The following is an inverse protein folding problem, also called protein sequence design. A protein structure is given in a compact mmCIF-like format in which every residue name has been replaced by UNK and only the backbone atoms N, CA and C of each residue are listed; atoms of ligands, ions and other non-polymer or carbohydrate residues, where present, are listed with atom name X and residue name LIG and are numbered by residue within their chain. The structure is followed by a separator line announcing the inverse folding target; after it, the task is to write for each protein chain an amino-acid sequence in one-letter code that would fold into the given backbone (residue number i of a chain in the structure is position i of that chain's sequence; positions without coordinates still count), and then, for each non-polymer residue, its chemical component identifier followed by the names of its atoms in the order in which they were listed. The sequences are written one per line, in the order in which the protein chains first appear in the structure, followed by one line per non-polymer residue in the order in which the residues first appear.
data_IF_279777973641
#
_entry.id   IF_279777973641
#
_cell.length_a   1.000
_cell.length_b   1.000
_cell.length_c   1.000
_cell.angle_alpha   90.00
_cell.angle_beta   90.00
_cell.angle_gamma   90.00
#
_symmetry.space_group_name_H-M   'P 1'
#
loop_
_entity.id
_entity.type
_entity.pdbx_description
1 polymer ?
#
# COMPACT_ATOMS: atom_id res chain seq x y z
N UNK A 1 -19.52 1.18 0.84
CA UNK A 1 -18.96 -0.19 0.95
C UNK A 1 -18.50 -0.72 -0.31
N UNK A 2 -19.67 -1.28 -1.04
CA UNK A 2 -19.77 -2.33 -1.80
C UNK A 2 -18.74 -1.90 -3.10
N UNK A 3 -18.37 -0.87 -3.60
CA UNK A 3 -17.50 -0.20 -4.32
C UNK A 3 -15.97 0.59 -4.53
N UNK A 4 -15.41 -0.11 -2.84
CA UNK A 4 -14.59 0.56 -2.48
C UNK A 4 -13.37 -0.28 -2.60
N UNK A 5 -12.44 0.29 -3.42
CA UNK A 5 -11.37 -1.07 -4.09
C UNK A 5 -10.60 -1.45 -3.09
N UNK A 6 -10.21 -0.91 -2.20
CA UNK A 6 -9.41 -1.58 -1.14
C UNK A 6 -10.27 -2.34 -0.02
N UNK A 7 -11.45 -2.12 0.44
CA UNK A 7 -12.27 -2.74 1.08
C UNK A 7 -12.48 -4.10 0.83
N UNK A 8 -13.00 -4.34 -0.98
CA UNK A 8 -13.14 -5.65 -2.10
C UNK A 8 -11.91 -6.30 -1.92
N UNK A 9 -10.87 -5.78 -1.53
CA UNK A 9 -9.69 -6.75 -1.68
C UNK A 9 -10.05 -7.72 -0.52
N UNK A 10 -10.18 -7.20 0.76
CA UNK A 10 -10.23 -7.77 1.96
C UNK A 10 -11.28 -8.23 2.23
N UNK A 11 -12.85 -8.11 1.86
CA UNK A 11 -13.67 -8.63 1.34
C UNK A 11 -13.36 -10.01 0.58
N UNK A 12 -12.55 -10.03 -0.52
CA UNK A 12 -12.79 -11.31 -1.31
C UNK A 12 -11.30 -12.16 -0.48
N UNK A 13 -10.77 -11.84 0.43
CA UNK A 13 -9.56 -12.65 0.51
C UNK A 13 -10.33 -13.34 2.42
N UNK A 14 -10.90 -12.55 3.00
CA UNK A 14 -11.52 -12.82 4.11
C UNK A 14 -13.62 -13.46 3.59
N UNK A 15 -13.77 -13.47 3.04
CA UNK A 15 -15.02 -14.00 2.31
C UNK A 15 -16.44 -12.74 3.48
N UNK A 16 -15.93 -12.45 4.22
CA UNK A 16 -16.92 -11.54 5.27
C UNK A 16 -16.63 -10.15 4.83
N UNK A 17 -17.54 -9.07 5.52
CA UNK A 17 -17.85 -8.01 5.43
C UNK A 17 -17.71 -7.18 7.26
N UNK A 18 -18.09 -8.49 7.73
CA UNK A 18 -17.38 -8.15 9.16
C UNK A 18 -16.11 -8.54 9.87
N UNK A 19 -15.05 -8.81 8.75
CA UNK A 19 -14.19 -9.72 8.99
C UNK A 19 -12.98 -9.06 10.40
N UNK A 20 -12.86 -8.13 10.55
CA UNK A 20 -12.26 -7.29 11.73
C UNK A 20 -12.65 -7.65 13.01
N UNK A 21 -14.46 -7.82 13.04
CA UNK A 21 -14.86 -8.18 14.13
C UNK A 21 -15.35 -10.06 14.58
N UNK A 22 -15.34 -10.65 13.08
CA UNK A 22 -14.91 -11.79 13.33
C UNK A 22 -13.93 -12.60 14.20
N UNK A 23 -12.92 -11.89 13.59
CA UNK A 23 -11.60 -11.90 14.15
C UNK A 23 -11.25 -11.36 15.60
N UNK A 24 -11.71 -10.59 15.90
CA UNK A 24 -11.87 -10.16 17.46
C UNK A 24 -12.34 -10.85 17.90
N UNK A 25 -13.92 -11.36 17.66
CA UNK A 25 -14.56 -12.45 18.68
C UNK A 25 -14.09 -13.53 18.99
N UNK A 26 -13.65 -14.27 17.66
CA UNK A 26 -12.94 -15.79 17.40
C UNK A 26 -11.57 -15.79 18.71
N UNK A 27 -11.03 -14.53 18.26
CA UNK A 27 -9.60 -14.14 19.49
C UNK A 27 -10.23 -14.21 20.95
N UNK A 28 -11.55 -13.48 21.14
CA UNK A 28 -11.75 -13.52 22.53
C UNK A 28 -12.52 -15.32 23.22
N UNK A 29 -13.07 -15.51 22.23
CA UNK A 29 -13.68 -17.14 22.05
C UNK A 29 -12.79 -18.24 22.12
N UNK A 30 -11.36 -17.71 21.97
CA UNK A 30 -10.21 -18.69 21.77
C UNK A 30 -10.92 -20.06 20.58
N UNK A 31 -11.92 -19.57 19.16
CA UNK A 31 -12.46 -20.57 18.46
C UNK A 31 -11.58 -20.17 17.08
N UNK A 32 -11.57 -20.66 16.41
CA UNK A 32 -10.99 -20.71 14.46
C UNK A 32 -11.96 -20.05 13.97
N UNK A 33 -11.29 -19.31 13.23
CA UNK A 33 -11.35 -17.89 12.10
C UNK A 33 -10.69 -18.67 11.18
N UNK A 34 -11.74 -18.78 9.32
CA UNK A 34 -11.38 -19.28 8.47
C UNK A 34 -11.55 -18.01 7.30
N UNK A 35 -10.44 -18.10 6.68
CA UNK A 35 -10.70 -17.19 5.33
C UNK A 35 -10.89 -17.64 4.18
N UNK A 36 -11.81 -16.78 3.27
CA UNK A 36 -11.95 -17.55 1.54
C UNK A 36 -11.03 -18.05 0.90
N UNK A 37 -10.18 -17.91 1.06
CA UNK A 37 -8.92 -18.49 0.92
C UNK A 37 -8.77 -20.05 1.07
N UNK A 38 -8.95 -20.44 1.92
CA UNK A 38 -9.21 -21.51 3.14
C UNK A 38 -8.18 -21.40 4.07
N UNK A 39 -7.15 -20.46 4.70
CA UNK A 39 -6.46 -20.71 5.37
C UNK A 39 -7.39 -20.20 6.71
N UNK A 40 -6.91 -20.90 7.52
CA UNK A 40 -7.50 -21.17 8.83
C UNK A 40 -6.60 -20.55 10.14
N UNK A 41 -6.89 -19.64 11.07
CA UNK A 41 -6.63 -19.19 12.00
C UNK A 41 -7.15 -19.65 13.41
N UNK A 42 -6.44 -20.64 14.21
CA UNK A 42 -6.81 -21.39 15.51
C UNK A 42 -6.63 -20.66 16.49
N UNK A 43 -7.20 -19.73 17.20
CA UNK A 43 -6.86 -18.79 18.43
C UNK A 43 -7.13 -19.63 19.21
N UNK A 44 -7.48 -20.68 19.23
CA UNK A 44 -7.38 -22.03 20.65
C UNK A 44 -6.28 -22.36 21.01
N UNK A 45 -5.24 -22.05 19.80
CA UNK A 45 -3.52 -23.02 20.02
C UNK A 45 -3.26 -21.67 20.77
N UNK A 46 -3.55 -20.60 21.23
CA UNK A 46 -3.08 -19.06 21.99
C UNK A 46 -3.68 -19.55 23.54
N UNK A 47 -2.47 -19.34 24.22
CA UNK A 47 -2.87 -18.98 25.82
C UNK A 47 -3.81 -17.17 25.70
N UNK A 48 -3.58 -16.71 27.00
CA UNK A 48 -4.34 -15.20 27.35
C UNK A 48 -3.44 -14.22 26.30
N UNK A 49 -2.12 -14.74 26.64
CA UNK A 49 -1.21 -13.49 25.91
C UNK A 49 -1.31 -13.60 24.41
N UNK A 50 -1.27 -14.29 23.67
CA UNK A 50 -1.66 -14.29 22.29
C UNK A 50 -3.06 -13.83 21.96
N UNK A 51 -3.90 -14.37 22.67
CA UNK A 51 -5.16 -13.92 22.31
C UNK A 51 -5.33 -12.39 22.35
N UNK A 52 -4.75 -11.93 23.82
CA UNK A 52 -4.77 -10.52 24.33
C UNK A 52 -4.58 -9.64 22.98
N UNK A 53 -3.04 -10.30 22.61
CA UNK A 53 -2.23 -9.21 21.05
C UNK A 53 -3.62 -9.56 19.89
N UNK A 54 -4.01 -10.32 19.34
CA UNK A 54 -4.75 -10.61 18.27
C UNK A 54 -6.65 -9.73 19.01
N UNK A 55 -6.92 -9.67 20.21
CA UNK A 55 -8.01 -8.32 20.03
C UNK A 55 -7.60 -7.71 19.94
N UNK A 56 -6.60 -7.20 20.81
CA UNK A 56 -6.07 -5.46 20.78
C UNK A 56 -5.56 -4.85 19.71
N UNK A 57 -4.47 -5.74 18.55
CA UNK A 57 -4.63 -5.12 17.69
C UNK A 57 -5.48 -5.46 16.31
N UNK A 58 -6.53 -6.29 16.29
CA UNK A 58 -7.20 -6.23 15.53
C UNK A 58 -8.46 -5.51 15.50
N UNK A 59 -8.50 -5.23 16.93
CA UNK A 59 -9.00 -4.10 16.74
C UNK A 59 -9.05 -2.29 16.53
N UNK A 60 -7.46 -2.43 16.12
CA UNK A 60 -6.95 -1.48 15.65
C UNK A 60 -6.20 -1.56 14.00
N UNK A 61 -5.81 -2.67 13.67
CA UNK A 61 -5.06 -2.52 12.12
C UNK A 61 -6.18 -3.65 11.28
N UNK A 62 -7.13 -3.89 11.98
CA UNK A 62 -8.22 -4.96 10.63
C UNK A 62 -9.39 -3.58 11.18
N UNK A 63 -10.19 -3.07 11.94
CA UNK A 63 -11.36 -2.12 12.21
C UNK A 63 -11.13 -0.90 12.00
N UNK A 64 -10.17 -0.38 12.60
CA UNK A 64 -9.87 1.08 13.14
C UNK A 64 -9.26 1.30 11.25
N UNK A 65 -8.53 0.80 11.32
CA UNK A 65 -7.85 1.34 9.55
C UNK A 65 -8.92 1.13 8.90
N UNK A 66 -9.99 -0.02 8.54
CA UNK A 66 -10.96 0.19 7.48
C UNK A 66 -11.62 0.88 7.88
N UNK A 67 -11.74 1.54 8.80
CA UNK A 67 -12.88 2.46 9.47
C UNK A 67 -12.27 3.79 8.80
N UNK A 68 -11.00 4.43 9.46
CA UNK A 68 -9.91 5.40 8.90
C UNK A 68 -10.73 5.45 7.07
N UNK A 69 -10.64 4.79 6.29
CA UNK A 69 -10.17 4.39 4.61
C UNK A 69 -12.28 4.29 4.41
N UNK A 70 -13.02 3.77 5.46
CA UNK A 70 -14.61 4.45 4.80
C UNK A 70 -14.95 5.39 5.22
N UNK A 71 -14.29 6.53 5.79
CA UNK A 71 -14.52 7.75 6.46
C UNK A 71 -14.20 8.53 4.96
N UNK A 72 -13.05 8.45 4.63
CA UNK A 72 -12.50 9.11 3.16
C UNK A 72 -13.26 8.91 1.99
N UNK A 73 -13.45 7.45 1.68
CA UNK A 73 -14.33 7.10 0.73
C UNK A 73 -15.87 7.38 0.87
N UNK A 74 -16.38 7.71 2.06
CA UNK A 74 -18.03 8.27 2.61
C UNK A 74 -17.57 9.85 1.87
N UNK A 75 -16.58 10.82 2.62
CA UNK A 75 -16.39 11.66 1.73
C UNK A 75 -16.41 12.31 0.56
N UNK A 76 -15.56 11.34 -0.32
CA UNK A 76 -15.95 11.26 -1.63
C UNK A 76 -16.98 11.31 -2.20
N UNK A 77 -17.93 10.01 -1.74
CA UNK A 77 -19.22 9.49 -2.15
C UNK A 77 -20.03 11.09 -2.16
N UNK A 78 -20.15 11.75 -0.98
CA UNK A 78 -20.72 12.67 -0.31
C UNK A 78 -20.81 13.58 -1.77
N UNK A 79 -19.10 13.69 -1.70
CA UNK A 79 -19.10 14.86 -2.60
C UNK A 79 -19.53 14.89 -4.31
N UNK A 80 -19.87 13.54 -4.96
CA UNK A 80 -20.39 13.28 -5.72
C UNK A 80 -21.70 13.06 -5.87
N UNK A 81 -22.41 13.16 -4.85
CA UNK A 81 -24.10 12.93 -4.63
C UNK A 81 -24.83 14.74 -4.99
N UNK A 82 -25.82 14.56 -5.57
CA UNK A 82 -26.10 15.93 -6.02
C UNK A 82 -26.55 17.14 -4.95
N UNK A 83 -25.31 18.10 -4.93
CA UNK A 83 -25.95 19.05 -4.10
C UNK A 83 -27.51 20.04 -4.13
N UNK A 84 -28.38 19.77 -3.08
CA UNK A 84 -29.49 20.46 -2.96
C UNK A 84 -29.07 21.81 -2.84
N UNK A 85 -29.60 22.74 -4.15
CA UNK A 85 -29.49 23.52 -4.23
C UNK A 85 -29.71 24.70 -2.63
N UNK A 86 -29.34 25.25 -2.08
CA UNK A 86 -29.75 26.13 -0.73
C UNK A 86 -28.78 25.48 0.47
N UNK A 87 -28.13 24.45 0.48
CA UNK A 87 -27.51 23.59 1.64
C UNK A 87 -25.81 23.65 1.24
N UNK A 88 -24.91 23.92 1.92
CA UNK A 88 -23.86 24.50 2.43
C UNK A 88 -23.10 22.46 2.10
N UNK A 89 -22.49 22.36 1.07
CA UNK A 89 -22.46 21.18 0.66
C UNK A 89 -21.17 20.64 1.62
N UNK A 90 -20.50 21.20 1.50
CA UNK A 90 -18.88 21.70 2.23
C UNK A 90 -18.80 21.03 3.08
N UNK A 91 -19.72 20.79 3.98
CA UNK A 91 -19.80 20.89 5.66
C UNK A 91 -19.60 18.78 5.83
N UNK A 92 -20.37 18.72 5.20
CA UNK A 92 -21.02 17.10 5.37
C UNK A 92 -19.84 15.98 4.81
N UNK A 93 -19.10 16.55 3.56
CA UNK A 93 -18.08 15.72 3.01
C UNK A 93 -16.17 16.29 3.63
N UNK A 94 -16.10 17.04 4.32
CA UNK A 94 -14.97 18.13 5.27
C UNK A 94 -15.29 17.03 6.26
N UNK A 95 -16.28 17.08 6.96
CA UNK A 95 -16.54 16.47 8.03
C UNK A 95 -16.08 15.08 8.53
N UNK A 96 -16.34 14.16 7.05
CA UNK A 96 -16.32 12.92 7.24
C UNK A 96 -14.62 12.65 6.24
N UNK A 97 -14.19 13.52 5.71
CA UNK A 97 -12.63 13.60 5.61
C UNK A 97 -12.10 13.77 7.21
N UNK A 98 -12.34 14.39 7.93
CA UNK A 98 -11.84 14.84 9.02
C UNK A 98 -11.91 14.10 9.78
N UNK A 99 -12.81 13.03 10.23
CA UNK A 99 -13.57 12.04 10.81
C UNK A 99 -12.05 11.23 10.59
N UNK A 100 -12.39 10.83 9.65
CA UNK A 100 -10.64 9.90 8.95
C UNK A 100 -9.43 10.46 9.59
N UNK A 101 -8.99 11.54 9.48
CA UNK A 101 -7.61 12.09 9.89
C UNK A 101 -7.94 11.78 11.43
N UNK A 102 -9.00 12.23 12.40
CA UNK A 102 -9.39 11.95 13.59
C UNK A 102 -8.91 10.42 14.09
N UNK A 103 -9.43 9.37 13.52
CA UNK A 103 -9.13 8.12 13.23
C UNK A 103 -8.08 7.78 13.24
N UNK A 104 -7.20 8.25 11.85
CA UNK A 104 -6.26 7.71 11.85
C UNK A 104 -5.22 8.45 13.47
N UNK A 105 -5.07 9.44 13.85
CA UNK A 105 -4.51 10.49 14.67
C UNK A 105 -4.13 9.29 15.86
N UNK A 106 -6.09 9.41 16.24
CA UNK A 106 -6.55 8.88 17.49
C UNK A 106 -5.96 10.07 18.87
N UNK A 107 -7.28 10.64 19.53
CA UNK A 107 -7.51 11.64 21.00
C UNK A 107 -6.15 11.42 21.96
N UNK A 108 -5.37 10.20 21.80
CA UNK A 108 -4.43 10.34 22.88
C UNK A 108 -3.23 9.54 21.62
N UNK A 109 -2.25 10.24 21.60
CA UNK A 109 -1.33 9.74 20.73
C UNK A 109 -0.30 8.28 20.96
N UNK A 110 -0.92 7.44 21.53
CA UNK A 110 -0.31 6.85 22.23
C UNK A 110 -0.86 4.99 22.06
N UNK A 111 -1.57 4.93 21.12
CA UNK A 111 -3.04 3.63 20.40
C UNK A 111 -3.17 3.40 19.16
N UNK A 112 -3.18 4.26 18.20
CA UNK A 112 -3.83 4.31 17.35
C UNK A 112 -2.69 3.97 16.01
N UNK A 113 -2.92 4.18 14.28
CA UNK A 113 -2.37 3.88 13.36
C UNK A 113 -1.27 5.37 13.26
N UNK A 114 -1.34 6.62 13.66
CA UNK A 114 -0.46 7.63 13.69
C UNK A 114 0.66 6.75 14.82
N UNK A 115 0.13 6.70 15.79
CA UNK A 115 1.66 6.03 16.79
C UNK A 115 2.22 4.78 16.71
N UNK A 116 1.50 3.85 15.75
CA UNK A 116 2.12 2.96 15.23
C UNK A 116 3.21 3.08 14.05
N UNK A 117 2.82 4.02 13.16
CA UNK A 117 3.59 4.55 12.15
C UNK A 117 5.01 4.62 13.00
N UNK A 118 4.96 6.39 14.10
CA UNK A 118 5.99 6.32 14.62
C UNK A 118 7.09 5.23 15.30
N UNK A 119 5.72 4.48 15.78
CA UNK A 119 6.60 3.12 16.44
C UNK A 119 7.66 2.33 15.36
N UNK A 120 7.09 1.96 14.48
CA UNK A 120 7.88 1.44 13.35
C UNK A 120 8.76 2.02 12.62
N UNK A 121 8.41 3.41 12.60
CA UNK A 121 9.74 4.22 12.06
C UNK A 121 10.84 4.32 12.59
N UNK A 122 11.10 3.82 14.21
CA UNK A 122 11.97 4.07 15.15
C UNK A 122 12.58 2.57 14.83
N UNK A 123 12.25 1.31 14.65
CA UNK A 123 12.86 -0.03 14.41
C UNK A 123 13.21 -0.18 13.04
N UNK A 124 12.98 0.90 11.82
CA UNK A 124 13.22 0.37 10.91
C UNK A 124 13.78 1.68 10.01
N UNK A 125 14.61 3.28 10.81
CA UNK A 125 15.42 3.81 10.26
C UNK A 125 14.57 4.81 9.26
N UNK A 126 13.09 4.73 9.46
CA UNK A 126 12.17 5.47 8.30
C UNK A 126 11.65 6.68 8.83
N UNK A 127 12.09 7.21 10.08
CA UNK A 127 11.85 8.72 11.22
C UNK A 127 12.25 9.48 10.30
N UNK A 128 11.69 11.02 10.39
CA UNK A 128 11.85 12.58 9.77
C UNK A 128 11.54 12.46 8.76
N UNK A 129 11.24 13.51 7.83
CA UNK A 129 10.88 14.25 6.76
C UNK A 129 11.32 13.37 5.73
N UNK A 130 12.50 12.83 5.53
CA UNK A 130 13.37 12.21 4.65
C UNK A 130 13.17 10.58 4.37
N UNK A 131 12.62 9.97 6.08
CA UNK A 131 13.03 8.94 6.53
C UNK A 131 14.38 8.49 6.81
N UNK A 132 15.34 8.78 7.21
CA UNK A 132 16.87 8.82 7.26
C UNK A 132 16.91 8.60 8.83
N UNK A 133 16.11 9.07 9.58
CA UNK A 133 16.29 9.34 10.76
C UNK A 133 15.68 8.32 11.51
N UNK A 134 16.04 7.94 12.78
CA UNK A 134 15.88 6.87 13.79
C UNK A 134 14.88 7.53 15.00
N UNK A 135 14.56 8.53 15.13
CA UNK A 135 13.56 9.29 16.51
C UNK A 135 12.94 10.08 15.46
N UNK A 136 11.74 10.69 16.08
CA UNK A 136 11.02 11.91 15.74
C UNK A 136 9.53 10.76 15.33
N UNK A 137 8.55 11.66 13.94
CA UNK A 137 7.77 11.57 13.21
C UNK A 137 8.04 10.19 12.29
N UNK A 138 7.30 9.19 12.30
CA UNK A 138 7.47 8.46 10.88
C UNK A 138 7.38 9.47 9.70
N UNK A 139 8.48 9.21 8.49
CA UNK A 139 8.18 9.82 7.36
C UNK A 139 6.81 9.91 6.53
N UNK A 140 6.02 8.28 7.04
CA UNK A 140 5.01 7.94 6.41
C UNK A 140 3.68 8.97 6.84
N UNK A 141 3.61 9.42 8.27
CA UNK A 141 2.99 10.71 9.19
C UNK A 141 2.76 12.01 8.55
N UNK A 142 4.13 12.36 7.98
CA UNK A 142 4.63 13.83 6.85
C UNK A 142 3.91 13.49 5.79
N UNK A 143 4.04 12.07 4.76
CA UNK A 143 3.49 12.24 3.58
C UNK A 143 1.75 11.80 3.99
N UNK A 144 1.35 11.63 4.84
CA UNK A 144 -0.07 10.93 4.90
C UNK A 144 -0.76 12.58 5.46
N UNK A 145 -0.31 13.18 6.26
CA UNK A 145 -0.83 14.92 6.68
C UNK A 145 -0.96 16.15 5.64
N UNK A 146 0.44 15.78 4.63
CA UNK A 146 0.04 16.49 3.34
C UNK A 146 -0.75 15.84 2.35
N UNK A 147 -0.92 14.51 2.18
CA UNK A 147 -2.26 13.82 1.25
C UNK A 147 -3.73 14.09 1.91
N UNK A 148 -3.63 14.25 3.62
CA UNK A 148 -4.95 15.02 4.31
C UNK A 148 -5.40 16.31 4.06
N UNK A 149 -4.38 17.22 4.21
CA UNK A 149 -4.55 18.64 3.17
C UNK A 149 -4.85 18.76 1.68
N UNK A 150 -4.52 17.97 1.10
CA UNK A 150 -4.48 17.71 -0.37
C UNK A 150 -5.66 17.50 -0.60
N UNK A 151 -6.21 16.05 0.26
CA UNK A 151 -7.93 15.76 -0.37
C UNK A 151 -8.95 16.66 0.44
N UNK A 152 -8.21 17.44 1.90
CA UNK A 152 -9.32 18.32 2.30
C UNK A 152 -9.58 19.67 1.24
N UNK A 153 -8.43 20.38 0.73
CA UNK A 153 -8.50 21.22 -0.37
C UNK A 153 -9.43 20.91 -1.61
N UNK A 154 -8.92 19.78 -2.13
CA UNK A 154 -9.72 19.23 -3.06
C UNK A 154 -11.30 19.16 -2.97
N UNK A 155 -11.72 18.62 -1.67
CA UNK A 155 -13.11 18.07 -1.77
C UNK A 155 -13.40 19.61 -1.29
N UNK A 156 -13.27 20.70 -0.64
CA UNK A 156 -13.44 22.40 -0.09
C UNK A 156 -13.89 22.97 -1.66
N UNK A 157 -12.74 22.47 -2.91
CA UNK A 157 -13.35 23.04 -4.24
C UNK A 157 -14.09 22.10 -4.91
N UNK A 158 -14.84 21.01 -4.38
CA UNK A 158 -15.60 20.17 -5.15
C UNK A 158 -14.94 19.42 -6.13
N UNK A 159 -13.78 19.21 -6.09
CA UNK A 159 -12.93 18.19 -7.08
C UNK A 159 -12.95 16.48 -6.38
N UNK A 160 -13.75 16.06 -6.91
CA UNK A 160 -14.26 14.88 -5.85
C UNK A 160 -13.08 13.47 -7.16
N UNK A 161 -12.99 14.05 -8.21
CA UNK A 161 -12.71 13.16 -9.04
C UNK A 161 -11.35 12.75 -9.14
N UNK A 162 -10.27 14.30 -8.81
CA UNK A 162 -9.06 13.88 -8.26
C UNK A 162 -8.49 13.76 -6.82
N UNK A 163 -9.83 13.72 -5.78
CA UNK A 163 -9.64 12.62 -4.83
C UNK A 163 -9.52 11.99 -4.69
N UNK A 164 -10.05 10.90 -5.61
CA UNK A 164 -9.32 9.39 -5.82
C UNK A 164 -8.28 9.14 -5.40
N UNK A 165 -7.23 9.93 -6.02
CA UNK A 165 -5.42 9.86 -6.47
C UNK A 165 -5.03 10.11 -5.09
N UNK A 166 -5.78 10.88 -4.34
CA UNK A 166 -5.07 11.05 -3.11
C UNK A 166 -5.38 9.70 -1.63
N UNK A 167 -6.72 9.69 -2.15
CA UNK A 167 -6.96 8.06 -1.30
C UNK A 167 -6.30 7.27 -1.73
N UNK A 168 -5.94 6.83 -2.58
CA UNK A 168 -4.83 5.56 -3.33
C UNK A 168 -3.87 5.77 -2.48
N UNK A 169 -2.73 7.00 -2.64
CA UNK A 169 -1.86 7.20 -1.86
C UNK A 169 -1.76 7.31 -0.39
N UNK A 170 -2.85 7.64 0.16
CA UNK A 170 -3.04 7.01 1.55
C UNK A 170 -3.22 5.89 2.01
N UNK A 171 -4.08 5.32 0.94
CA UNK A 171 -4.20 4.07 1.17
C UNK A 171 -2.74 3.31 1.01
N UNK A 172 -2.03 3.82 -0.17
CA UNK A 172 -0.36 2.85 0.07
C UNK A 172 0.16 3.10 1.18
N UNK A 173 0.69 4.81 1.48
CA UNK A 173 1.31 5.12 2.94
C UNK A 173 0.62 4.25 3.94
N UNK A 174 -0.79 3.96 4.71
CA UNK A 174 -1.00 3.40 5.90
C UNK A 174 -0.53 1.76 5.88
N UNK A 175 -0.29 1.18 4.07
CA UNK A 175 -0.06 -0.10 4.32
C UNK A 175 1.36 -0.29 5.12
N UNK A 176 2.48 0.49 5.07
CA UNK A 176 3.46 0.55 5.43
C UNK A 176 4.23 0.26 6.64
N UNK A 177 3.55 0.55 7.86
CA UNK A 177 3.54 0.47 9.42
C UNK A 177 2.81 -1.15 9.43
N UNK A 178 1.99 -1.79 8.67
CA UNK A 178 1.25 -2.73 8.86
C UNK A 178 2.69 -4.19 8.29
N UNK A 179 3.44 -4.02 6.80
CA UNK A 179 4.09 -4.71 6.05
C UNK A 179 5.84 -4.56 7.33
N UNK A 180 6.32 -3.34 7.86
CA UNK A 180 7.02 -3.01 8.82
C UNK A 180 6.51 -4.01 10.25
N UNK A 181 5.38 -3.83 10.96
CA UNK A 181 4.78 -4.79 11.59
C UNK A 181 5.03 -6.38 11.68
N UNK A 182 4.60 -7.10 10.23
CA UNK A 182 4.36 -8.29 9.93
C UNK A 182 5.91 -8.76 10.09
N UNK A 183 7.31 -7.84 8.64
CA UNK A 183 8.29 -8.66 8.96
C UNK A 183 8.95 -8.52 9.97
N UNK A 184 9.24 -7.63 10.56
CA UNK A 184 9.50 -7.64 12.66
C UNK A 184 9.20 -8.66 12.88
N UNK A 185 8.00 -9.16 13.26
CA UNK A 185 7.41 -10.10 13.55
C UNK A 185 7.89 -11.46 13.11
N UNK A 186 7.66 -11.76 12.26
CA UNK A 186 8.32 -13.08 10.96
C UNK A 186 9.90 -13.35 12.21
N UNK A 187 10.82 -11.79 12.03
CA UNK A 187 11.63 -11.72 11.94
C UNK A 187 12.41 -12.49 13.92
N UNK A 188 11.37 -12.15 14.82
CA UNK A 188 11.10 -12.15 15.80
C UNK A 188 10.92 -14.05 16.35
N UNK A 189 10.09 -13.90 15.62
CA UNK A 189 9.62 -15.72 15.50
C UNK A 189 10.59 -16.83 15.01
N UNK A 190 10.70 -16.24 13.48
CA UNK A 190 11.99 -16.60 12.92
C UNK A 190 13.33 -17.15 13.23
N UNK A 191 13.72 -15.93 13.43
CA UNK A 191 15.05 -15.83 13.77
C UNK A 191 15.79 -15.43 15.21
N UNK A 192 14.87 -14.38 15.68
CA UNK A 192 15.09 -14.53 17.24
C UNK A 192 14.57 -15.62 18.48
N UNK A 193 13.75 -16.31 17.80
CA UNK A 193 13.17 -17.51 18.73
C UNK A 193 12.07 -17.19 20.08
N UNK A 194 11.11 -15.98 19.33
CA UNK A 194 10.24 -15.11 20.38
C UNK A 194 9.20 -15.97 20.78
N UNK A 195 8.14 -15.57 21.54
CA UNK A 195 7.38 -17.32 21.70
C UNK A 195 5.89 -16.50 21.55
N UNK A 196 4.56 -16.95 21.97
CA UNK A 196 3.30 -16.89 21.74
C UNK A 196 3.12 -15.68 21.44
N UNK A 197 3.34 -14.52 21.79
CA UNK A 197 3.15 -13.04 22.46
C UNK A 197 3.29 -12.58 20.45
N UNK A 198 4.76 -12.65 20.26
CA UNK A 198 5.55 -11.97 19.06
C UNK A 198 4.90 -12.97 18.04
N UNK A 199 4.25 -14.12 17.82
CA UNK A 199 3.80 -14.66 16.86
C UNK A 199 2.09 -14.39 16.56
N UNK A 200 1.74 -14.25 17.76
CA UNK A 200 0.36 -13.49 17.93
C UNK A 200 0.46 -11.90 16.78
N UNK A 201 1.53 -11.13 18.04
CA UNK A 201 1.97 -9.89 17.13
C UNK A 201 1.53 -9.96 15.47
N UNK A 202 2.58 -10.65 15.06
CA UNK A 202 2.92 -10.96 14.19
C UNK A 202 1.96 -11.61 12.52
N UNK A 203 0.93 -12.42 13.42
CA UNK A 203 0.11 -12.68 12.59
C UNK A 203 -1.23 -11.97 12.81
N UNK A 204 -1.57 -10.90 13.18
CA UNK A 204 -2.55 -9.75 13.16
C UNK A 204 -1.62 -8.82 12.16
N UNK A 205 -0.85 -8.31 12.44
CA UNK A 205 -0.23 -7.54 11.43
C UNK A 205 -0.02 -8.11 10.27
N UNK A 206 -0.11 -9.45 9.73
CA UNK A 206 -0.34 -9.83 8.07
C UNK A 206 -1.63 -9.94 7.88
N UNK A 207 -2.58 -10.51 8.89
CA UNK A 207 -3.76 -10.56 8.47
C UNK A 207 -4.37 -9.24 8.03
N UNK A 208 -3.71 -8.10 8.79
CA UNK A 208 -4.04 -6.35 8.36
C UNK A 208 -3.83 -6.16 6.72
N UNK A 209 -2.58 -6.57 5.92
CA UNK A 209 -1.89 -6.10 5.36
C UNK A 209 -2.51 -7.63 3.91
N UNK A 210 -2.30 -8.58 4.39
CA UNK A 210 -2.05 -9.57 3.51
C UNK A 210 -3.51 -9.88 2.41
N UNK A 211 -4.32 -9.11 2.14
CA UNK A 211 -5.14 -8.84 1.40
C UNK A 211 -4.81 -8.32 0.23
N UNK A 212 -3.83 -6.78 0.46
CA UNK A 212 -3.23 -6.26 -1.17
C UNK A 212 -2.21 -7.60 -1.23
N UNK A 213 -1.39 -8.21 -0.75
CA UNK A 213 -0.36 -9.37 -1.45
C UNK A 213 -1.17 -9.99 -2.05
N UNK A 214 -2.69 -10.74 -1.41
CA UNK A 214 -2.92 -11.52 -2.31
C UNK A 214 -3.55 -11.16 -3.58
N UNK A 215 -4.01 -9.59 -3.70
CA UNK A 215 -4.49 -8.79 -5.24
C UNK A 215 -3.36 -8.83 -5.67
N UNK A 216 -2.14 -8.42 -5.72
CA UNK A 216 -0.92 -8.78 -6.16
C UNK A 216 -0.86 -9.65 -7.03
N UNK A 217 -0.61 -11.39 -5.60
CA UNK A 217 -0.01 -11.93 -6.41
C UNK A 217 -0.76 -12.86 -5.25
N UNK A 218 -1.00 -14.31 -5.26
CA UNK A 218 -2.06 -14.79 -4.35
C UNK A 218 -0.80 -16.05 -3.65
N UNK A 219 0.38 -16.73 -4.62
CA UNK A 219 1.03 -17.39 -4.40
C UNK A 219 2.33 -16.58 -2.97
N UNK A 220 2.65 -15.38 -3.66
CA UNK A 220 3.35 -14.31 -2.14
C UNK A 220 1.99 -13.80 -1.13
N UNK A 221 1.74 -14.72 -1.19
CA UNK A 221 0.57 -13.84 -0.32
C UNK A 221 0.26 -15.67 0.20
N UNK A 222 0.18 -16.64 0.11
CA UNK A 222 0.33 -17.85 0.54
C UNK A 222 1.55 -18.20 1.44
N UNK A 223 2.78 -18.15 0.74
CA UNK A 223 3.66 -18.05 1.44
C UNK A 223 4.02 -17.12 2.85
N UNK A 224 3.40 -15.79 2.91
CA UNK A 224 3.46 -15.30 4.08
C UNK A 224 2.73 -15.91 4.98
N UNK A 225 1.66 -16.08 4.65
CA UNK A 225 -0.50 -16.67 5.50
C UNK A 225 0.54 -18.11 5.84
N UNK A 226 1.61 -18.88 5.35
CA UNK A 226 1.72 -20.70 5.50
C UNK A 226 3.47 -20.09 6.22
N UNK A 227 3.60 -19.14 7.04
CA UNK A 227 4.73 -18.90 7.41
C UNK A 227 4.43 -18.10 8.73
N UNK A 228 3.06 -17.31 8.82
CA UNK A 228 2.81 -16.56 9.82
C UNK A 228 1.48 -17.27 10.44
N UNK A 229 1.19 -18.25 10.29
CA UNK A 229 -0.01 -19.01 10.51
C UNK A 229 0.08 -18.97 12.43
N UNK A 230 -1.13 -19.04 12.96
CA UNK A 230 -1.29 -19.47 14.34
C UNK A 230 -0.90 -21.12 14.58
N UNK A 231 0.20 -21.20 15.62
CA UNK A 231 0.84 -22.42 15.79
C UNK A 231 1.57 -23.05 16.56
N UNK A 232 1.59 -24.23 17.62
CA UNK A 232 2.19 -24.74 18.34
C UNK A 232 3.81 -24.08 19.00
N UNK A 233 4.20 -24.36 17.67
CA UNK A 233 5.90 -24.36 16.84
C UNK A 233 6.11 -22.69 16.59
N UNK A 234 7.33 -22.02 17.19
CA UNK A 234 8.03 -20.93 16.38
C UNK A 234 8.80 -20.72 15.16
N UNK A 235 7.75 -22.03 13.81
CA UNK A 235 8.41 -22.03 12.79
C UNK A 235 8.46 -21.09 11.20
N UNK A 236 9.00 -20.08 11.37
CA UNK A 236 8.69 -18.53 9.97
C UNK A 236 10.05 -18.88 9.59
N UNK A 237 9.90 -18.86 8.33
CA UNK A 237 10.88 -18.54 7.26
C UNK A 237 11.07 -16.86 6.89
N UNK A 238 12.00 -16.79 8.12
CA UNK A 238 11.96 -15.39 7.56
C UNK A 238 12.30 -14.60 6.37
N UNK A 239 13.23 -15.54 5.74
CA UNK A 239 13.84 -14.98 4.26
C UNK A 239 12.98 -15.05 3.24
N UNK A 240 12.03 -16.10 3.03
CA UNK A 240 10.99 -16.37 2.68
C UNK A 240 9.96 -15.20 2.59
N UNK A 241 9.11 -15.06 4.00
CA UNK A 241 8.25 -13.80 4.39
C UNK A 241 9.11 -12.33 4.19
N UNK A 242 10.02 -11.94 3.89
CA UNK A 242 10.65 -11.02 3.16
C UNK A 242 10.77 -10.47 2.51
N UNK A 243 11.42 -11.75 1.32
CA UNK A 243 10.98 -11.74 -0.47
C UNK A 243 9.81 -11.68 -0.68
N UNK A 244 9.09 -12.42 -0.33
CA UNK A 244 7.23 -11.96 -0.60
C UNK A 244 7.04 -11.29 -0.34
N UNK A 245 7.12 -10.58 0.71
CA UNK A 245 6.37 -9.07 0.73
C UNK A 245 7.13 -8.26 0.01
N UNK A 246 8.35 -8.14 -0.02
CA UNK A 246 9.53 -7.44 -1.16
C UNK A 246 9.10 -7.31 -2.28
N UNK A 247 8.72 -8.96 -3.04
CA UNK A 247 8.32 -8.72 -4.60
C UNK A 247 6.94 -8.00 -4.99
N UNK A 248 6.14 -7.53 -3.88
CA UNK A 248 4.83 -7.06 -4.42
C UNK A 248 4.72 -5.96 -3.60
N UNK A 249 5.77 -4.73 -3.35
CA UNK A 249 6.59 -3.60 -3.23
C UNK A 249 5.62 -2.76 -3.95
N UNK A 250 5.82 -2.69 -5.22
CA UNK A 250 5.63 -2.24 -6.39
C UNK A 250 4.29 -1.89 -6.84
N UNK A 251 3.35 -3.04 -6.92
CA UNK A 251 2.07 -3.77 -7.11
C UNK A 251 1.27 -3.03 -5.75
N UNK A 252 1.89 -3.27 -4.59
CA UNK A 252 1.30 -2.58 -3.79
C UNK A 252 1.46 -0.61 -3.42
N UNK A 253 2.24 0.26 -4.12
CA UNK A 253 2.35 1.52 -4.70
C UNK A 253 3.68 2.07 -3.62
N UNK A 254 4.29 1.45 -2.56
CA UNK A 254 5.12 1.53 -1.65
C UNK A 254 6.52 0.96 -1.99
N UNK A 255 7.55 1.64 -1.78
CA UNK A 255 8.77 1.56 -2.44
C UNK A 255 10.05 0.68 -0.75
N UNK A 256 11.34 0.05 -0.98
CA UNK A 256 11.80 -0.05 -0.22
C UNK A 256 12.44 0.75 0.64
N UNK A 257 12.67 1.80 0.45
CA UNK A 257 13.08 3.54 1.00
C UNK A 257 11.88 3.56 1.91
N UNK A 258 10.35 3.24 1.85
CA UNK A 258 9.25 3.69 2.67
C UNK A 258 9.20 2.62 3.66
N UNK A 259 9.95 1.15 3.76
CA UNK A 259 9.12 0.44 4.35
C UNK A 259 11.14 0.07 5.26
N UNK A 260 11.94 0.04 5.00
CA UNK A 260 13.29 0.87 5.36
C UNK A 260 14.01 -1.03 5.85
N UNK A 261 14.50 -1.48 6.91
CA UNK A 261 15.59 -2.30 7.37
C UNK A 261 15.32 -2.93 8.88
N UNK A 262 15.80 -3.62 9.33
CA UNK A 262 15.56 -3.47 10.85
C UNK A 262 16.95 -3.41 11.73
N UNK A 263 16.51 -2.22 12.65
CA UNK A 263 17.43 -1.51 13.22
C UNK A 263 17.71 -2.67 14.54
N UNK A 264 19.22 -2.94 14.96
CA UNK A 264 19.74 -3.62 15.90
C UNK A 264 20.94 -2.49 16.50
N UNK A 265 20.06 -1.38 17.43
CA UNK A 265 21.08 -0.08 17.58
C UNK A 265 21.11 0.98 16.58
N UNK A 266 22.23 1.16 16.38
CA UNK A 266 22.18 2.42 14.98
C UNK A 266 22.96 1.59 13.54
N UNK A 267 22.77 0.02 13.55
CA UNK A 267 23.27 -0.92 12.35
C UNK A 267 22.15 -1.56 12.19
N UNK A 268 22.17 -1.85 10.66
CA UNK A 268 21.14 -2.61 10.71
C UNK A 268 21.03 -4.35 10.61
N UNK A 269 20.54 -5.52 11.52
CA UNK A 269 20.32 -6.67 11.18
C UNK A 269 20.66 -7.14 10.13
N UNK A 270 22.27 -7.85 9.49
CA UNK A 270 23.12 -8.28 8.41
C UNK A 270 21.54 -9.20 7.66
N UNK A 271 21.15 -9.86 8.03
CA UNK A 271 19.63 -10.23 7.23
C UNK A 271 18.17 -9.81 6.99
N UNK A 272 18.30 -7.89 7.55
CA UNK A 272 17.19 -7.74 7.87
C UNK A 272 17.77 -6.37 7.07
N UNK A 273 18.81 -5.89 6.05
CA UNK A 273 18.45 -4.90 5.63
C UNK A 273 17.78 -4.53 4.54
N UNK A 274 17.32 -3.25 4.27
CA UNK A 274 16.32 -2.44 3.34
C UNK A 274 17.27 -3.17 2.38
N UNK A 275 15.72 -3.28 1.45
CA UNK A 275 16.01 -3.81 -0.21
C UNK A 275 16.74 -2.52 -1.10
N UNK A 276 16.97 -2.72 -2.29
CA UNK A 276 16.87 -1.57 -3.20
C UNK A 276 15.87 -1.29 -4.31
N UNK A 277 15.72 -0.65 -4.30
CA UNK A 277 14.36 0.13 -4.89
C UNK A 277 15.27 -0.50 -6.58
N UNK A 278 16.16 0.33 -6.78
CA UNK A 278 16.65 0.26 -8.32
C UNK A 278 17.30 -1.15 -8.46
N UNK A 279 17.90 -2.15 -7.99
CA UNK A 279 18.35 -3.22 -8.32
C UNK A 279 17.20 -4.27 -8.49
N UNK A 280 15.59 -3.93 -8.15
CA UNK A 280 14.28 -4.76 -8.50
C UNK A 280 14.35 -4.20 -9.78
N UNK A 281 14.61 -3.10 -10.05
CA UNK A 281 14.23 -2.88 -11.61
C UNK A 281 14.55 -3.36 -12.52
N UNK A 282 16.18 -3.65 -12.34
CA UNK A 282 16.83 -4.23 -13.11
C UNK A 282 16.41 -5.68 -13.11
N UNK A 283 16.41 -6.34 -12.32
CA UNK A 283 15.63 -8.03 -12.11
C UNK A 283 14.17 -8.19 -13.15
N UNK A 284 13.08 -7.29 -12.73
CA UNK A 284 11.78 -6.95 -13.45
C UNK A 284 12.34 -6.86 -15.13
N UNK A 285 13.36 -5.88 -15.54
CA UNK A 285 13.37 -6.01 -16.76
C UNK A 285 14.35 -7.32 -17.48
N UNK A 286 15.45 -7.86 -16.58
CA UNK A 286 15.77 -9.20 -16.78
C UNK A 286 15.36 -10.31 -16.86
N UNK A 287 14.29 -10.26 -16.00
CA UNK A 287 12.62 -11.82 -16.02
C UNK A 287 12.10 -11.54 -17.30
N UNK A 288 11.54 -9.77 -17.55
CA UNK A 288 10.84 -9.85 -19.00
C UNK A 288 11.77 -10.14 -19.88
N UNK A 289 12.48 -9.92 -20.16
CA UNK A 289 13.60 -10.07 -21.11
C UNK A 289 13.32 -12.15 -21.34
N UNK A 290 13.13 -12.66 -20.34
CA UNK A 290 13.63 -13.87 -20.01
C UNK A 290 12.26 -14.57 -20.76
N UNK A 291 10.85 -14.33 -21.01
CA UNK A 291 9.55 -14.35 -21.41
C UNK A 291 9.12 -13.86 -22.83
N UNK A 292 10.12 -13.01 -23.34
CA UNK A 292 9.92 -12.88 -25.04
C UNK A 292 10.27 -14.04 -25.67
N UNK A 293 11.06 -15.38 -25.46
CA UNK A 293 11.57 -16.06 -26.01
C UNK A 293 10.35 -17.28 -26.58
N UNK A 294 8.89 -16.93 -25.70
CA UNK A 294 7.97 -17.78 -26.69
C UNK A 294 6.90 -16.51 -26.46
N UNK A 295 6.96 -16.03 -27.72
CA UNK A 295 5.24 -15.05 -27.95
C UNK A 295 5.75 -15.11 -29.73
N UNK A 296 4.05 -15.76 -30.54
CA UNK A 296 3.66 -15.41 -31.40
C UNK A 296 4.25 -14.54 -32.27
N UNK A 297 4.70 -14.56 -33.84
CA UNK A 297 4.88 -13.82 -34.57
C UNK A 297 4.37 -12.57 -34.76
N UNK A 298 3.37 -11.89 -34.08
CA UNK A 298 2.59 -11.29 -34.57
C UNK A 298 2.82 -9.76 -33.84
N UNK A 299 3.24 -9.80 -32.31
CA UNK A 299 3.69 -8.93 -31.28
C UNK A 299 4.84 -8.05 -32.34
N UNK A 300 5.65 -8.93 -32.49
CA UNK A 300 7.12 -8.10 -33.46
C UNK A 300 7.18 -7.04 -33.79
N UNK A 301 6.28 -7.90 -34.98
CA UNK A 301 5.87 -7.02 -36.12
C UNK A 301 5.60 -5.19 -35.72
N UNK A 302 4.44 -5.52 -34.76
CA UNK A 302 4.09 -3.97 -34.43
C UNK A 302 4.96 -3.06 -33.70
N UNK A 303 5.89 -3.74 -32.62
CA UNK A 303 6.77 -2.60 -32.48
C UNK A 303 8.10 -2.36 -32.91
N UNK A 304 8.23 -2.76 -34.12
CA UNK A 304 9.36 -2.52 -35.00
C UNK A 304 8.83 -1.84 -35.98
N UNK A 305 7.70 -1.61 -35.99
CA UNK A 305 6.40 -0.66 -37.11
C UNK A 305 6.60 0.46 -36.48
N UNK A 306 5.94 0.81 -35.10
CA UNK A 306 6.37 1.89 -34.24
C UNK A 306 7.24 2.15 -34.03
N UNK A 307 8.40 1.71 -33.92
CA UNK A 307 10.14 2.39 -33.74
C UNK A 307 10.47 2.44 -35.39
N UNK A 308 10.01 2.23 -36.34
CA UNK A 308 10.34 3.27 -37.75
C UNK A 308 9.52 3.97 -37.94
N UNK A 309 8.29 3.95 -37.69
CA UNK A 309 7.61 5.15 -37.50
C UNK A 309 8.52 6.40 -36.50
N UNK A 310 8.53 6.34 -35.66
CA UNK A 310 8.71 7.52 -34.63
C UNK A 310 9.95 7.68 -35.36
N UNK A 311 11.26 7.17 -35.91
CA UNK A 311 11.90 7.35 -36.79
C UNK A 311 12.26 8.36 -37.26
N UNK A 312 10.99 8.04 -38.35
CA UNK A 312 10.35 9.17 -39.71
C UNK A 312 10.24 10.07 -39.21
N UNK A 313 9.72 10.01 -38.30
CA UNK A 313 8.55 11.28 -37.95
C UNK A 313 9.69 12.63 -37.18
N UNK A 314 10.67 11.47 -36.47
CA UNK A 314 11.84 12.53 -35.68
C UNK A 314 12.77 13.10 -36.87
N UNK A 315 13.17 12.10 -38.10
CA UNK A 315 13.85 12.34 -39.43
C UNK A 315 13.41 13.49 -40.29
N UNK A 316 11.53 13.55 -40.41
CA UNK A 316 11.02 14.50 -41.20
C UNK A 316 10.83 15.84 -40.27
N UNK A 317 10.79 15.71 -39.07
CA UNK A 317 10.59 17.18 -37.92
C UNK A 317 11.77 17.87 -38.04
N UNK A 318 13.35 17.21 -38.04
CA UNK A 318 14.65 17.67 -38.56
C UNK A 318 15.03 18.17 -39.67
N UNK A 319 14.08 17.49 -40.76
CA UNK A 319 13.93 17.84 -42.18
C UNK A 319 13.43 19.16 -42.17
N UNK A 320 12.26 19.06 -41.84
CA UNK A 320 11.39 20.60 -41.77
C UNK A 320 12.19 21.50 -41.20
N UNK A 321 12.42 21.53 -40.08
CA UNK A 321 13.33 22.69 -39.11
C UNK A 321 15.03 22.94 -39.87
N UNK A 322 15.32 22.38 -41.07
CA UNK A 322 16.36 22.69 -41.61
C UNK A 322 16.35 23.67 -42.69
N UNK A 323 14.54 22.81 -43.16
CA UNK A 323 14.35 23.90 -44.66
C UNK A 323 13.73 25.06 -44.00
N UNK A 324 12.90 25.71 -42.45
CA UNK A 324 12.69 26.95 -42.13
C UNK A 324 14.15 27.79 -42.08
N UNK A 325 15.50 26.98 -41.87
CA UNK A 325 16.56 27.66 -41.58
C UNK A 325 16.98 27.86 -42.71
N UNK A 326 17.22 27.38 -43.85
CA UNK A 326 17.28 27.52 -45.18
C UNK A 326 16.59 28.61 -45.81
N UNK A 327 15.47 29.07 -45.16
CA UNK A 327 14.80 30.23 -45.73
C UNK A 327 13.38 29.55 -46.81
N UNK A 328 13.49 28.36 -47.02
CA UNK A 328 12.68 27.52 -48.02
C UNK A 328 11.28 26.94 -47.08
N UNK A 329 10.85 27.41 -46.10
CA UNK A 329 9.93 26.23 -45.38
C UNK A 329 8.82 25.47 -46.31
N UNK A 330 8.71 24.29 -46.24
CA UNK A 330 7.73 23.60 -46.46
C UNK A 330 5.89 23.86 -46.56
N UNK A 331 6.07 24.28 -45.27
CA UNK A 331 4.79 24.94 -45.23
C UNK A 331 4.13 26.24 -45.77
N UNK A 332 3.94 26.92 -46.69
CA UNK A 332 3.39 28.57 -46.09
C UNK A 332 2.37 28.85 -46.29
N UNK A 333 1.78 29.84 -45.65
CA UNK A 333 0.55 30.21 -45.16
C UNK A 333 0.22 31.32 -45.93
N UNK A 334 -0.34 31.23 -46.85
CA UNK A 334 -1.26 32.12 -47.77
C UNK A 334 -2.09 33.49 -46.93
N UNK A 335 -1.39 34.11 -46.90
CA UNK A 335 -2.12 35.51 -46.24
C UNK A 335 -3.32 35.62 -47.49
N UNK A 336 -4.77 35.69 -46.70
CA UNK A 336 -5.90 35.84 -47.67
C UNK A 336 -5.84 37.53 -47.37
N UNK A 337 -5.17 38.09 -48.08
CA UNK A 337 -5.87 40.43 -48.07
C UNK A 337 -7.21 40.02 -48.27
N UNK A 338 -8.09 40.35 -47.17
CA UNK A 338 -9.52 41.09 -46.87
C UNK A 338 -9.35 41.94 -47.29
N UNK A 339 -9.98 42.98 -48.38
CA UNK A 339 -10.26 43.92 -48.78
C UNK A 339 -11.70 44.45 -48.43
#
# INVERSE_FOLDING_TARGET
MRTWTEYQKFQKYWGDYDFGDKWVQNALAGTKYRSQTGKEYDFGLYGDEGRKEAVKKGTVFMNVYQYVLHEFEDAIADCNSDCVAGVDCNEEQVHAWDEGVAFYTGSLEEKLLYKLANKRCQNYKTCGPRGSEQLGNSKVNYELFNEFLSGRDLLLAGECGPTRAILQRITELMAVPLVQGALRYAYKVGELKEGEKEQAEGTVFMASVIPRVHDCDAGAAEIIADNMAIREDSSTDFAAVKAAFESQYECMGIKCTDVGGLLQGTNYYPDFQPCDDNERMGIMAAGASTVITKSNPIGTIIGIVFAVVAVCAIAFILFMRKKEKEGAPIFVTKVVDVQ
#
